data_IF_975126539136
#
_entry.id   IF_975126539136
#
_cell.length_a   1.000
_cell.length_b   1.000
_cell.length_c   1.000
_cell.angle_alpha   90.00
_cell.angle_beta   90.00
_cell.angle_gamma   90.00
#
_symmetry.space_group_name_H-M   'P 1'
#
loop_
_entity.id
_entity.type
_entity.pdbx_description
1 polymer ?
#
# COMPACT_ATOMS: atom_id res chain seq x y z
N UNK A 1 -19.87 -35.07 -40.32
CA UNK A 1 -19.96 -33.60 -39.50
C UNK A 1 -19.70 -33.58 -38.36
N UNK A 2 -20.90 -33.76 -36.84
CA UNK A 2 -20.53 -33.72 -35.46
C UNK A 2 -19.43 -34.07 -34.88
N UNK A 3 -18.43 -35.00 -35.50
CA UNK A 3 -17.22 -35.33 -34.81
C UNK A 3 -16.15 -33.98 -34.49
N UNK A 4 -16.12 -33.12 -36.33
CA UNK A 4 -14.97 -32.07 -36.71
C UNK A 4 -15.99 -30.71 -35.71
N UNK A 5 -17.37 -30.69 -35.88
CA UNK A 5 -18.02 -29.70 -34.47
C UNK A 5 -17.56 -29.85 -33.25
N UNK A 6 -17.26 -31.28 -32.78
CA UNK A 6 -17.04 -31.35 -31.33
C UNK A 6 -15.52 -31.38 -31.61
N UNK A 7 -14.58 -31.47 -31.65
CA UNK A 7 -13.19 -31.11 -31.79
C UNK A 7 -13.41 -29.41 -31.79
N UNK A 8 -13.67 -28.47 -32.84
CA UNK A 8 -13.51 -27.12 -32.95
C UNK A 8 -13.80 -27.04 -31.54
N UNK A 9 -14.85 -27.51 -30.59
CA UNK A 9 -15.61 -26.94 -29.62
C UNK A 9 -14.56 -26.86 -28.81
N UNK A 10 -13.81 -27.99 -28.47
CA UNK A 10 -12.81 -28.61 -27.28
C UNK A 10 -11.20 -27.48 -27.79
N UNK A 11 -10.95 -27.76 -29.13
CA UNK A 11 -10.06 -26.53 -29.25
C UNK A 11 -10.45 -25.02 -29.03
N UNK A 12 -11.46 -24.54 -29.03
CA UNK A 12 -12.22 -23.11 -28.64
C UNK A 12 -11.88 -23.07 -27.31
N UNK A 13 -12.65 -24.23 -26.36
CA UNK A 13 -12.36 -24.25 -25.09
C UNK A 13 -10.86 -24.35 -24.25
N UNK A 14 -10.03 -24.83 -24.82
CA UNK A 14 -8.87 -25.06 -24.28
C UNK A 14 -7.76 -23.75 -24.59
N UNK A 15 -8.10 -22.90 -25.59
CA UNK A 15 -7.80 -21.42 -26.19
C UNK A 15 -8.38 -20.65 -25.09
N UNK A 16 -9.12 -20.70 -24.98
CA UNK A 16 -10.34 -19.41 -23.77
C UNK A 16 -9.55 -20.00 -22.76
N UNK A 17 -9.55 -20.83 -22.36
CA UNK A 17 -8.76 -21.23 -21.01
C UNK A 17 -6.87 -20.60 -20.75
N UNK A 18 -6.48 -20.69 -22.23
CA UNK A 18 -5.08 -20.77 -21.97
C UNK A 18 -4.98 -18.98 -21.69
N UNK A 19 -5.68 -18.72 -22.68
CA UNK A 19 -5.88 -16.94 -22.45
C UNK A 19 -6.38 -16.68 -20.85
N UNK A 20 -7.42 -16.89 -20.98
CA UNK A 20 -8.01 -16.97 -19.01
C UNK A 20 -6.72 -17.04 -17.47
N UNK A 21 -5.97 -17.84 -18.31
CA UNK A 21 -4.97 -17.85 -17.40
C UNK A 21 -3.60 -16.94 -17.32
N UNK A 22 -3.26 -17.51 -18.31
CA UNK A 22 -2.34 -15.99 -18.89
C UNK A 22 -2.51 -14.36 -18.26
N UNK A 23 -3.66 -14.15 -19.02
CA UNK A 23 -4.04 -12.69 -17.83
C UNK A 23 -4.62 -12.68 -16.60
N UNK A 24 -4.76 -14.02 -16.08
CA UNK A 24 -5.13 -14.14 -14.54
C UNK A 24 -3.18 -14.22 -13.88
N UNK A 25 -2.11 -15.21 -14.57
CA UNK A 25 -1.24 -14.88 -14.12
C UNK A 25 -0.26 -13.07 -14.44
N UNK A 26 -0.98 -12.39 -15.34
CA UNK A 26 -0.16 -11.61 -15.58
C UNK A 26 -0.58 -10.04 -14.77
N UNK A 27 -2.23 -10.31 -14.44
CA UNK A 27 -2.86 -9.35 -13.45
C UNK A 27 -2.85 -9.77 -11.94
N UNK A 28 -2.11 -11.05 -11.21
CA UNK A 28 -1.54 -11.12 -10.37
C UNK A 28 -0.78 -10.07 -9.52
N UNK A 29 -1.23 -9.39 -7.92
CA UNK A 29 -0.62 -7.93 -7.40
C UNK A 29 0.99 -8.76 -7.08
N UNK A 30 1.52 -8.18 -6.88
CA UNK A 30 3.20 -8.78 -6.63
C UNK A 30 3.61 -8.05 -5.17
N UNK A 31 3.59 -8.59 -3.91
CA UNK A 31 3.57 -8.20 -2.72
C UNK A 31 5.10 -8.22 -2.17
N UNK A 32 5.86 -6.69 -1.99
CA UNK A 32 7.00 -6.77 -1.69
C UNK A 32 7.14 -6.43 -0.06
N UNK A 33 7.77 -7.37 0.66
CA UNK A 33 7.59 -7.35 2.40
C UNK A 33 9.38 -6.87 3.02
N UNK A 34 9.46 -5.75 3.50
CA UNK A 34 10.68 -5.50 3.88
C UNK A 34 10.16 -4.97 5.72
N UNK A 35 11.50 -4.68 6.31
CA UNK A 35 11.16 -4.39 7.81
C UNK A 35 10.83 -2.85 7.67
N UNK A 36 10.40 -2.09 9.19
CA UNK A 36 10.54 -0.94 8.97
C UNK A 36 11.69 -0.17 9.23
N UNK A 37 11.82 1.20 8.10
CA UNK A 37 13.51 1.34 7.94
C UNK A 37 13.87 0.96 6.77
N UNK A 38 13.76 0.21 6.20
CA UNK A 38 13.79 -0.45 5.18
C UNK A 38 13.22 0.20 3.63
N UNK A 39 13.70 0.51 2.74
CA UNK A 39 13.07 1.06 1.68
C UNK A 39 12.55 0.03 0.64
N UNK A 40 11.19 0.26 0.28
CA UNK A 40 10.69 -0.92 -0.67
C UNK A 40 9.87 0.15 -1.73
N UNK A 41 10.07 -0.31 -3.18
CA UNK A 41 9.51 0.28 -3.74
C UNK A 41 8.00 -0.22 -4.82
N UNK A 42 7.52 0.81 -4.86
CA UNK A 42 5.87 0.78 -5.28
C UNK A 42 5.89 1.53 -6.62
N UNK A 43 5.55 0.78 -7.76
CA UNK A 43 5.82 1.31 -8.91
C UNK A 43 7.20 1.89 -9.14
N UNK A 44 7.37 3.31 -9.51
CA UNK A 44 8.24 4.17 -9.35
C UNK A 44 9.01 4.92 -8.45
N UNK A 45 7.81 5.17 -7.03
CA UNK A 45 8.22 5.37 -6.09
C UNK A 45 9.04 4.30 -4.45
N UNK A 46 10.05 4.66 -4.17
CA UNK A 46 10.43 4.43 -3.19
C UNK A 46 10.02 5.10 -1.35
N UNK A 47 9.60 3.91 -1.37
CA UNK A 47 9.11 4.33 0.63
C UNK A 47 10.09 3.92 1.03
N UNK A 48 10.12 4.80 2.56
CA UNK A 48 11.08 3.96 3.58
C UNK A 48 10.10 4.76 4.79
N UNK A 49 9.31 3.53 5.73
CA UNK A 49 8.38 3.82 6.77
C UNK A 49 8.95 2.98 7.65
N UNK A 50 8.68 4.00 9.00
CA UNK A 50 8.63 3.61 10.12
C UNK A 50 8.07 4.27 11.36
N UNK A 51 7.62 3.20 12.34
CA UNK A 51 7.07 3.96 13.54
C UNK A 51 7.33 4.66 14.46
N UNK A 52 6.88 5.77 14.67
CA UNK A 52 7.38 7.25 15.45
C UNK A 52 6.96 6.95 16.66
N UNK A 53 5.65 6.64 16.76
CA UNK A 53 4.83 6.43 18.23
C UNK A 53 3.38 6.55 18.47
N UNK A 54 2.68 6.92 19.37
CA UNK A 54 1.52 6.89 19.73
C UNK A 54 0.90 8.08 20.33
N UNK A 55 0.14 8.73 20.26
CA UNK A 55 -0.79 9.92 20.62
C UNK A 55 -2.36 9.99 20.74
N UNK A 56 -3.06 10.65 21.84
CA UNK A 56 -3.91 10.69 22.10
C UNK A 56 -5.10 11.90 21.36
N UNK A 57 -4.32 12.27 20.53
CA UNK A 57 -4.69 13.68 19.64
C UNK A 57 -4.70 14.70 20.35
N UNK A 58 -5.57 15.55 20.10
CA UNK A 58 -5.49 16.81 20.37
C UNK A 58 -7.16 17.39 21.08
N UNK A 59 -7.46 18.53 21.44
CA UNK A 59 -8.73 18.68 22.14
C UNK A 59 -10.01 18.98 20.89
N UNK A 60 -9.44 18.79 19.67
CA UNK A 60 -10.33 19.01 18.68
C UNK A 60 -10.35 17.60 18.11
N UNK A 61 -9.96 16.87 18.09
CA UNK A 61 -9.88 15.42 17.31
C UNK A 61 -9.07 14.29 18.30
N UNK A 62 -9.89 13.40 18.62
CA UNK A 62 -9.13 12.46 19.49
C UNK A 62 -9.71 11.15 18.99
N UNK A 63 -8.78 9.86 19.28
CA UNK A 63 -9.20 8.56 19.03
C UNK A 63 -9.97 7.91 19.99
N UNK A 64 -10.58 6.97 19.81
CA UNK A 64 -11.62 5.79 19.87
C UNK A 64 -10.90 5.42 20.84
N UNK A 65 -9.59 4.83 20.41
CA UNK A 65 -8.70 3.97 20.85
C UNK A 65 -6.62 4.87 21.22
N UNK A 66 -6.20 4.98 20.32
CA UNK A 66 -4.87 5.66 20.04
C UNK A 66 -4.85 5.92 18.58
N UNK A 67 -4.26 6.91 18.46
CA UNK A 67 -3.38 7.12 17.40
C UNK A 67 -2.17 6.49 17.47
N UNK A 68 -1.85 5.26 16.39
CA UNK A 68 -1.20 4.36 15.66
C UNK A 68 -0.13 5.93 14.64
N UNK A 69 1.01 6.39 15.32
CA UNK A 69 1.58 6.97 14.12
C UNK A 69 2.89 6.63 13.13
N UNK A 70 2.65 6.98 12.42
CA UNK A 70 4.16 6.37 11.11
C UNK A 70 4.88 7.68 10.31
N UNK A 71 5.98 7.26 10.34
CA UNK A 71 6.82 8.37 9.23
C UNK A 71 6.85 7.87 7.74
N UNK A 72 6.79 8.91 6.66
CA UNK A 72 6.92 7.80 5.23
C UNK A 72 7.35 8.96 4.94
N UNK A 73 9.19 8.40 4.31
CA UNK A 73 9.55 8.93 3.41
C UNK A 73 9.47 9.06 2.08
N UNK A 74 9.35 9.57 1.48
CA UNK A 74 9.14 9.27 -0.27
C UNK A 74 9.72 9.83 -1.41
N UNK A 75 10.43 8.89 -2.31
CA UNK A 75 11.13 9.94 -3.15
C UNK A 75 10.65 8.92 -5.27
N UNK A 76 10.39 9.94 -5.52
CA UNK A 76 9.93 9.45 -7.40
C UNK A 76 11.62 9.32 -7.83
N UNK A 77 12.06 8.03 -8.27
CA UNK A 77 12.43 7.45 -8.78
C UNK A 77 12.41 7.58 -10.42
N UNK A 78 11.09 7.92 -10.81
CA UNK A 78 10.60 8.20 -11.75
C UNK A 78 11.28 9.16 -13.13
N UNK A 79 10.66 9.00 -13.70
CA UNK A 79 10.96 10.77 -14.95
C UNK A 79 9.89 11.77 -15.19
N UNK A 80 8.83 11.32 -14.26
CA UNK A 80 7.21 12.32 -14.18
C UNK A 80 7.17 12.72 -13.17
N UNK A 81 6.52 13.44 -12.84
CA UNK A 81 6.19 14.15 -11.51
C UNK A 81 4.78 12.56 -11.23
N UNK A 82 4.43 12.32 -9.71
CA UNK A 82 3.65 11.49 -9.43
C UNK A 82 2.61 11.87 -7.93
N UNK A 83 1.32 11.49 -8.33
CA UNK A 83 0.84 11.67 -6.89
C UNK A 83 1.01 10.58 -6.05
N UNK A 84 1.48 11.04 -4.69
CA UNK A 84 0.86 10.37 -3.72
C UNK A 84 -0.40 10.82 -2.22
N UNK A 85 -1.19 10.26 -2.14
CA UNK A 85 -2.24 10.33 -1.04
C UNK A 85 -2.24 9.72 0.26
N UNK A 86 -2.64 9.58 1.51
CA UNK A 86 -2.67 9.17 2.46
C UNK A 86 -3.50 7.57 2.68
N UNK A 87 -4.42 7.67 1.37
CA UNK A 87 -4.98 6.56 1.44
C UNK A 87 -4.48 5.55 0.59
N UNK A 88 -3.16 5.74 0.05
CA UNK A 88 -2.45 4.34 -0.38
C UNK A 88 -2.10 3.47 0.69
N UNK A 89 -1.98 4.19 2.19
CA UNK A 89 -1.20 3.40 3.15
C UNK A 89 -2.74 2.79 4.22
N UNK A 90 -2.66 1.67 4.37
CA UNK A 90 -2.92 1.16 5.36
C UNK A 90 -2.45 0.07 6.36
N UNK A 91 -2.48 0.14 7.77
CA UNK A 91 -2.62 -0.44 9.05
C UNK A 91 -3.08 -2.07 8.79
N UNK A 92 -2.18 -2.92 8.83
CA UNK A 92 -2.77 -4.31 8.79
C UNK A 92 -2.19 -4.70 10.22
N UNK A 93 -3.39 -5.30 10.53
CA UNK A 93 -3.28 -5.89 12.10
C UNK A 93 -2.67 -7.67 11.95
N UNK A 94 -2.29 -8.14 13.01
CA UNK A 94 -2.03 -10.09 12.82
C UNK A 94 -3.00 -10.73 12.29
N UNK A 95 -4.41 -10.40 12.58
CA UNK A 95 -5.66 -10.89 12.13
C UNK A 95 -5.78 -10.39 10.30
N UNK A 96 -5.07 -9.58 10.01
CA UNK A 96 -4.92 -9.17 8.66
C UNK A 96 -6.42 -7.93 8.15
N UNK A 97 -6.88 -7.77 9.57
CA UNK A 97 -7.60 -6.75 9.57
C UNK A 97 -6.92 -5.30 8.80
N UNK A 98 -7.54 -4.77 7.73
CA UNK A 98 -7.23 -3.30 7.49
C UNK A 98 -8.18 -1.99 7.60
N UNK A 99 -6.90 -1.30 8.65
CA UNK A 99 -7.39 0.23 8.64
C UNK A 99 -7.12 1.30 8.10
N UNK A 100 -7.84 2.12 7.67
CA UNK A 100 -7.53 3.62 6.89
C UNK A 100 -6.73 4.39 7.99
N UNK A 101 -6.08 5.18 7.33
CA UNK A 101 -5.39 6.46 8.18
C UNK A 101 -6.74 7.61 8.48
N UNK A 102 -6.51 8.22 9.83
CA UNK A 102 -7.20 9.02 9.99
C UNK A 102 -6.35 10.67 9.45
N UNK A 103 -7.60 11.34 8.84
CA UNK A 103 -7.15 12.52 8.54
C UNK A 103 -7.36 13.58 9.34
N UNK A 104 -6.35 14.43 9.93
CA UNK A 104 -6.47 15.12 10.49
C UNK A 104 -5.16 16.72 10.54
N UNK A 105 -4.97 17.67 11.01
CA UNK A 105 -3.88 18.43 10.96
C UNK A 105 -3.57 17.75 12.41
N UNK A 106 -3.02 16.92 12.87
CA UNK A 106 -2.00 16.74 13.73
C UNK A 106 -0.35 17.47 13.77
N UNK A 107 0.08 17.30 12.31
CA UNK A 107 1.03 18.30 12.11
C UNK A 107 1.39 18.90 11.43
N UNK A 108 2.37 19.34 11.19
CA UNK A 108 2.65 20.41 9.85
C UNK A 108 2.95 19.77 8.25
N UNK A 109 3.08 18.31 8.88
CA UNK A 109 3.32 17.36 7.39
C UNK A 109 3.04 16.30 7.32
N UNK A 110 1.03 16.23 7.87
CA UNK A 110 0.45 15.61 7.94
C UNK A 110 0.07 14.93 6.22
N UNK A 111 0.10 13.93 5.87
CA UNK A 111 -0.32 13.49 4.43
C UNK A 111 -1.38 13.41 4.23
N UNK A 112 -1.97 14.12 3.34
CA UNK A 112 -3.04 14.70 2.54
C UNK A 112 -3.19 14.12 0.93
N UNK A 113 -2.29 14.46 -0.02
CA UNK A 113 -2.10 14.50 -0.97
C UNK A 113 -1.08 16.24 -1.38
N UNK A 114 0.20 14.91 -2.10
CA UNK A 114 1.10 15.70 -2.73
C UNK A 114 1.26 14.87 -3.80
N UNK A 115 1.94 15.88 -4.59
CA UNK A 115 2.73 15.62 -5.57
C UNK A 115 4.24 15.28 -5.84
N UNK A 116 4.64 14.36 -6.22
CA UNK A 116 5.99 14.06 -5.71
C UNK A 116 7.02 14.34 -7.14
N UNK A 117 7.98 15.22 -6.71
CA UNK A 117 8.75 15.63 -8.27
C UNK A 117 9.85 14.10 -8.53
N UNK A 118 10.16 14.57 -9.25
CA UNK A 118 11.35 13.22 -9.93
C UNK A 118 12.76 13.55 -8.81
N UNK A 119 13.39 12.54 -8.34
CA UNK A 119 14.39 12.41 -7.55
C UNK A 119 14.67 13.55 -6.57
N UNK A 120 13.23 13.76 -5.83
CA UNK A 120 13.39 14.83 -4.52
C UNK A 120 12.44 14.31 -3.57
N UNK A 121 13.16 13.99 -3.00
CA UNK A 121 12.71 12.93 -1.36
C UNK A 121 12.06 13.95 -0.63
N UNK A 122 10.75 13.62 -0.04
CA UNK A 122 9.86 14.51 0.82
C UNK A 122 9.62 13.59 2.06
N UNK A 123 9.10 14.04 3.16
CA UNK A 123 8.87 13.46 4.74
C UNK A 123 7.65 14.03 5.08
N UNK A 124 6.43 12.88 5.59
CA UNK A 124 5.36 13.27 5.79
C UNK A 124 5.05 12.03 7.39
N UNK A 125 4.09 12.24 7.94
CA UNK A 125 3.34 11.70 8.77
C UNK A 125 2.09 11.43 8.39
N UNK A 126 1.61 9.93 8.66
CA UNK A 126 0.46 9.73 8.66
C UNK A 126 -0.24 8.77 10.08
N UNK A 127 -1.43 8.62 10.90
CA UNK A 127 -2.20 8.09 11.93
C UNK A 127 -2.99 7.09 11.81
N UNK A 128 -2.88 5.70 12.52
CA UNK A 128 -4.10 5.18 12.68
C UNK A 128 -5.02 5.19 13.76
N UNK A 129 -6.30 5.42 13.90
CA UNK A 129 -6.89 4.97 15.60
C UNK A 129 -7.08 3.47 15.54
N UNK A 130 -6.11 3.04 16.44
CA UNK A 130 -6.46 1.69 16.70
C UNK A 130 -6.06 1.11 17.95
N UNK A 131 -6.75 0.07 18.43
CA UNK A 131 -6.24 -0.35 19.94
C UNK A 131 -5.00 -1.17 19.74
N UNK A 132 -3.72 -0.17 19.56
CA UNK A 132 -2.09 -0.40 19.95
C UNK A 132 -2.32 -1.52 21.30
N UNK A 133 -1.38 -2.56 20.74
CA UNK A 133 -0.66 -3.69 21.37
C UNK A 133 0.67 -3.48 21.17
N UNK A 134 1.83 -3.21 22.29
CA UNK A 134 3.03 -3.65 21.89
C UNK A 134 3.68 -4.59 21.88
N UNK A 135 3.02 -5.61 22.05
CA UNK A 135 3.25 -7.31 21.75
C UNK A 135 2.99 -7.72 20.77
N UNK A 136 2.06 -7.10 19.51
CA UNK A 136 1.45 -7.03 18.18
C UNK A 136 2.20 -6.77 17.13
N UNK A 137 2.17 -7.57 16.14
CA UNK A 137 2.64 -7.31 15.35
C UNK A 137 1.73 -6.43 14.34
N UNK A 138 1.99 -4.95 13.76
CA UNK A 138 1.53 -4.26 13.15
C UNK A 138 2.63 -4.18 11.24
N UNK A 139 1.79 -4.35 10.12
CA UNK A 139 2.39 -3.71 8.88
C UNK A 139 1.82 -2.59 8.31
N UNK A 140 2.54 -1.83 7.47
CA UNK A 140 2.20 -1.15 7.09
C UNK A 140 1.94 -1.46 5.56
N UNK A 141 0.70 -1.47 4.66
CA UNK A 141 0.20 -1.79 3.52
C UNK A 141 0.12 -0.53 1.94
N UNK A 142 1.00 -0.34 1.48
CA UNK A 142 1.07 0.42 0.50
C UNK A 142 0.67 0.28 -0.89
N UNK A 143 0.06 1.10 -1.42
CA UNK A 143 -1.04 0.25 -2.57
C UNK A 143 -0.47 1.41 -3.52
N UNK A 144 -0.44 1.22 -4.68
CA UNK A 144 -0.20 1.64 -5.84
C UNK A 144 -1.61 2.99 -6.54
N UNK A 145 -0.97 4.10 -6.48
CA UNK A 145 -2.39 5.01 -7.37
C UNK A 145 -2.64 4.58 -8.88
N UNK A 146 -3.91 4.76 -8.98
CA UNK A 146 -4.56 5.24 -10.66
C UNK A 146 -3.51 5.19 -11.71
N UNK A 147 -2.66 6.38 -11.04
CA UNK A 147 -1.64 7.09 -12.35
C UNK A 147 -0.03 6.46 -12.17
N UNK A 148 0.04 5.62 -11.12
CA UNK A 148 1.32 4.77 -10.60
C UNK A 148 1.10 3.99 -11.51
N UNK A 149 -0.11 3.24 -11.99
CA UNK A 149 0.29 1.79 -12.94
C UNK A 149 0.81 0.89 -12.61
N UNK A 150 1.03 1.04 -11.58
CA UNK A 150 2.13 -1.07 -10.76
C UNK A 150 1.03 -1.75 -10.26
N UNK A 151 1.57 -3.43 -10.03
CA UNK A 151 1.39 -3.86 -9.32
C UNK A 151 1.59 -4.02 -8.19
N UNK A 152 3.06 -3.48 -7.84
CA UNK A 152 3.86 -3.77 -6.68
C UNK A 152 2.71 -3.16 -5.15
N UNK A 153 2.49 -4.13 -4.53
CA UNK A 153 1.93 -3.86 -3.13
C UNK A 153 3.28 -4.23 -2.40
N UNK A 154 3.49 -2.76 -1.29
CA UNK A 154 4.59 -2.85 -0.63
C UNK A 154 3.92 -3.39 0.75
N UNK A 155 4.55 -3.60 1.41
CA UNK A 155 4.25 -4.41 2.86
C UNK A 155 5.15 -4.09 3.94
N UNK A 156 5.33 -3.14 4.58
CA UNK A 156 6.17 -2.91 5.80
C UNK A 156 6.09 -2.97 7.12
N UNK A 157 6.89 -3.74 7.77
CA UNK A 157 6.46 -4.64 9.00
C UNK A 157 7.12 -3.52 10.10
N UNK A 158 6.57 -3.09 11.46
CA UNK A 158 6.78 -1.66 11.80
C UNK A 158 6.89 -2.15 12.88
N UNK A 159 6.55 -2.82 13.71
CA UNK A 159 6.53 -3.34 14.92
C UNK A 159 6.50 -4.70 15.08
N UNK A 160 6.88 -5.73 16.12
CA UNK A 160 7.23 -6.85 16.44
C UNK A 160 7.71 -7.84 15.43
N UNK A 161 8.72 -7.22 14.02
CA UNK A 161 9.23 -8.07 13.24
C UNK A 161 10.18 -8.91 13.10
#
# INVERSE_FOLDING_TARGET
MVRIAIVIVVVAIVISIGIALSFYVEFQPNFITVKGGESVKVGAIKYTIEYIGQHNGDEKTKPVNTFFQISIIAENEGVEASKMTGGQFHIIDENGKKVQPVYGSFSDNDLLTYVLEPNVPVSFTTQFDIPFDENKQYRIGILPTKEQSSRDIGIVCVTNC
#
